data_IF_058020953183
#
_entry.id   IF_058020953183
#
_cell.length_a   1.000
_cell.length_b   1.000
_cell.length_c   1.000
_cell.angle_alpha   90.00
_cell.angle_beta   90.00
_cell.angle_gamma   90.00
#
_symmetry.space_group_name_H-M   'P 1'
#
loop_
_entity.id
_entity.type
_entity.pdbx_description
1 polymer ?
#
# COMPACT_ATOMS: atom_id res chain seq x y z
N UNK A 1 -10.48 -22.68 -35.06
CA UNK A 1 -11.23 -21.62 -34.89
C UNK A 1 -10.72 -21.00 -32.98
N UNK A 2 -10.14 -20.04 -32.80
CA UNK A 2 -9.63 -20.08 -31.21
C UNK A 2 -10.36 -18.82 -31.07
N UNK A 3 -11.16 -19.56 -30.02
CA UNK A 3 -12.35 -18.75 -29.20
C UNK A 3 -11.41 -17.58 -28.56
N UNK A 4 -11.37 -16.62 -28.89
CA UNK A 4 -10.57 -15.35 -28.24
C UNK A 4 -11.75 -15.08 -26.77
N UNK A 5 -11.24 -15.69 -25.54
CA UNK A 5 -11.74 -15.23 -24.87
C UNK A 5 -11.32 -13.94 -24.19
N UNK A 6 -11.82 -13.16 -24.08
CA UNK A 6 -11.75 -11.79 -23.38
C UNK A 6 -11.05 -11.89 -22.60
N UNK A 7 -9.80 -11.09 -22.21
CA UNK A 7 -9.13 -11.03 -20.96
C UNK A 7 -9.54 -10.78 -19.55
N UNK A 8 -9.47 -11.71 -18.47
CA UNK A 8 -10.78 -11.67 -17.57
C UNK A 8 -10.62 -9.91 -17.09
N UNK A 9 -11.52 -9.59 -16.67
CA UNK A 9 -11.40 -7.89 -16.12
C UNK A 9 -11.02 -7.99 -14.66
N UNK A 10 -10.12 -7.11 -15.06
CA UNK A 10 -8.83 -6.60 -13.89
C UNK A 10 -9.94 -6.27 -12.92
N UNK A 11 -10.08 -7.30 -11.21
CA UNK A 11 -10.87 -6.25 -10.11
C UNK A 11 -10.32 -5.14 -9.69
N UNK A 12 -10.41 -4.11 -9.54
CA UNK A 12 -9.48 -2.77 -8.66
C UNK A 12 -10.48 -2.28 -7.67
N UNK A 13 -9.28 -2.48 -6.36
CA UNK A 13 -9.60 -2.02 -5.27
C UNK A 13 -9.30 -1.32 -4.61
N UNK A 14 -9.30 0.45 -4.51
CA UNK A 14 -8.62 1.38 -3.81
C UNK A 14 -8.64 1.37 -2.79
N UNK A 15 -7.34 2.23 -1.84
CA UNK A 15 -7.15 2.32 -0.62
C UNK A 15 -6.93 3.79 -0.12
N UNK A 16 -7.37 4.62 -0.95
CA UNK A 16 -6.81 6.02 -1.20
C UNK A 16 -7.42 7.44 0.02
N UNK A 17 -8.32 6.94 -0.02
CA UNK A 17 -9.58 7.64 1.06
C UNK A 17 -8.81 7.85 2.43
N UNK A 18 -8.46 7.17 2.77
CA UNK A 18 -8.22 7.07 4.56
C UNK A 18 -6.69 7.43 4.48
N UNK A 19 -5.86 7.49 3.88
CA UNK A 19 -4.59 7.87 3.71
C UNK A 19 -4.48 9.78 2.98
N UNK A 20 -5.81 10.03 2.26
CA UNK A 20 -5.33 11.30 1.50
C UNK A 20 -5.51 12.17 2.27
N UNK A 21 -6.74 12.80 3.78
CA UNK A 21 -6.58 13.60 4.35
C UNK A 21 -5.13 13.61 5.05
N UNK A 22 -5.25 12.40 5.93
CA UNK A 22 -3.78 12.93 6.77
C UNK A 22 -2.03 13.00 5.99
N UNK A 23 -2.43 12.58 4.59
CA UNK A 23 -1.36 13.07 4.01
C UNK A 23 -1.25 14.61 3.84
N UNK A 24 -2.43 15.14 2.88
CA UNK A 24 -2.86 16.77 3.30
C UNK A 24 -2.41 17.41 4.49
N UNK A 25 -2.90 16.92 5.60
CA UNK A 25 -2.82 17.32 7.02
C UNK A 25 -0.82 17.69 6.96
N UNK A 26 -0.32 16.14 6.80
CA UNK A 26 1.43 16.49 7.39
C UNK A 26 1.81 17.22 5.73
N UNK A 27 1.34 17.27 4.50
CA UNK A 27 1.52 18.45 3.80
C UNK A 27 1.43 19.89 4.10
N UNK A 28 0.42 20.31 4.30
CA UNK A 28 -0.16 22.09 4.98
C UNK A 28 1.29 21.79 6.03
N UNK A 29 1.54 20.83 7.15
CA UNK A 29 2.41 21.23 8.60
C UNK A 29 3.28 21.71 7.89
N UNK A 30 3.99 20.62 6.90
CA UNK A 30 5.16 20.93 6.02
C UNK A 30 5.32 22.09 5.43
N UNK A 31 4.44 22.64 4.95
CA UNK A 31 4.44 24.10 3.78
C UNK A 31 4.19 25.00 5.08
N UNK A 32 3.94 25.34 6.34
CA UNK A 32 3.85 26.18 7.45
C UNK A 32 5.21 25.88 7.80
N UNK A 33 5.33 24.75 8.39
CA UNK A 33 7.03 24.96 9.13
C UNK A 33 7.75 24.95 7.94
N UNK A 34 8.09 25.59 6.81
CA UNK A 34 8.98 25.58 5.65
C UNK A 34 9.03 27.42 5.70
N UNK A 35 7.96 27.59 5.36
CA UNK A 35 7.75 28.46 5.79
C UNK A 35 8.66 29.52 6.69
N UNK A 36 7.92 29.33 7.90
CA UNK A 36 8.83 29.81 9.24
C UNK A 36 10.65 29.78 9.04
N UNK A 37 10.79 28.31 8.79
CA UNK A 37 11.92 28.16 8.63
C UNK A 37 13.42 29.08 7.89
N UNK A 38 12.02 29.17 6.28
CA UNK A 38 12.78 29.97 5.55
C UNK A 38 12.85 31.64 5.93
N UNK A 39 11.70 32.01 6.92
CA UNK A 39 12.01 33.55 7.70
C UNK A 39 12.95 33.46 8.64
N UNK A 40 13.17 32.58 9.40
CA UNK A 40 14.58 32.27 10.45
C UNK A 40 15.53 31.91 9.25
N UNK A 41 16.06 31.10 8.66
CA UNK A 41 17.38 31.35 8.06
C UNK A 41 17.94 32.31 7.08
N UNK A 42 16.73 32.89 6.92
CA UNK A 42 16.98 34.50 5.88
C UNK A 42 17.52 35.53 6.60
N UNK A 43 17.22 36.01 8.20
CA UNK A 43 17.27 36.88 8.86
C UNK A 43 18.44 36.30 9.37
N UNK A 44 19.09 35.33 9.83
CA UNK A 44 20.56 34.44 10.70
C UNK A 44 21.35 34.56 9.78
N UNK A 45 20.85 33.69 8.94
CA UNK A 45 21.93 33.08 7.40
C UNK A 45 21.63 33.73 6.57
N UNK A 46 21.01 34.55 5.86
CA UNK A 46 20.84 35.12 4.98
C UNK A 46 20.87 34.46 3.67
N UNK A 47 20.28 35.16 2.72
CA UNK A 47 19.52 34.43 1.48
C UNK A 47 20.47 33.14 0.62
N UNK A 48 22.10 33.23 1.02
CA UNK A 48 22.64 32.37 0.64
C UNK A 48 22.12 30.40 0.93
N UNK A 49 21.69 30.82 2.32
CA UNK A 49 21.61 29.53 3.40
C UNK A 49 19.95 29.17 3.01
N UNK A 50 19.03 30.02 2.89
CA UNK A 50 17.78 29.96 2.49
C UNK A 50 17.23 29.39 1.21
N UNK A 51 18.13 29.70 0.30
CA UNK A 51 18.22 29.15 -1.37
C UNK A 51 18.34 27.93 -1.36
N UNK A 52 19.46 27.33 -0.30
CA UNK A 52 19.75 25.97 -0.31
C UNK A 52 18.64 25.11 0.40
N UNK A 53 17.97 25.58 1.57
CA UNK A 53 16.51 25.09 2.17
C UNK A 53 15.70 24.98 1.56
N UNK A 54 15.21 26.02 0.79
CA UNK A 54 14.23 26.08 -0.18
C UNK A 54 14.12 24.84 -1.18
N UNK A 55 15.05 24.65 -2.01
CA UNK A 55 15.67 23.45 -2.91
C UNK A 55 15.41 22.32 -2.39
N UNK A 56 15.86 22.03 -0.82
CA UNK A 56 15.48 20.46 -0.15
C UNK A 56 13.94 20.55 0.14
N UNK A 57 13.27 21.45 0.69
CA UNK A 57 12.27 21.30 0.94
C UNK A 57 11.10 21.30 -0.35
N UNK A 58 11.36 21.86 -1.38
CA UNK A 58 10.78 21.74 -2.78
C UNK A 58 11.12 20.28 -3.29
N UNK A 59 12.09 19.84 -3.15
CA UNK A 59 12.39 18.17 -3.38
C UNK A 59 11.76 17.41 -2.77
N UNK A 60 11.08 17.40 -1.22
CA UNK A 60 10.37 16.67 -0.54
C UNK A 60 8.83 16.90 -0.59
N UNK A 61 8.62 18.46 -1.19
CA UNK A 61 7.33 18.48 -1.51
C UNK A 61 6.71 17.85 -2.87
N UNK A 62 7.78 18.05 -3.65
CA UNK A 62 7.72 17.31 -4.86
C UNK A 62 7.78 15.40 -4.93
N UNK A 63 8.23 15.09 -3.71
CA UNK A 63 8.54 13.62 -3.67
C UNK A 63 7.20 13.47 -2.85
N UNK A 64 6.77 13.94 -2.21
CA UNK A 64 5.30 13.75 -1.11
C UNK A 64 4.12 14.16 -2.22
N UNK A 65 3.93 15.03 -2.97
CA UNK A 65 3.10 14.58 -4.25
C UNK A 65 3.02 13.57 -5.33
N UNK A 66 4.55 13.09 -5.33
CA UNK A 66 4.42 12.24 -6.48
C UNK A 66 4.08 11.01 -5.29
N UNK A 67 4.33 10.63 -4.71
CA UNK A 67 3.74 9.11 -3.32
C UNK A 67 2.86 9.48 -3.63
N UNK A 68 1.61 10.92 -3.30
CA UNK A 68 0.34 10.40 -3.51
C UNK A 68 -0.63 10.37 -4.71
N UNK A 69 0.15 10.91 -5.67
CA UNK A 69 -0.08 10.22 -6.85
C UNK A 69 -0.11 8.98 -6.83
N UNK A 70 1.21 8.41 -6.59
CA UNK A 70 1.14 6.74 -6.78
C UNK A 70 0.01 5.41 -6.23
N UNK A 71 -0.37 6.26 -4.93
CA UNK A 71 -1.65 5.96 -4.15
C UNK A 71 -2.65 5.61 -5.15
N UNK A 72 -2.92 6.82 -5.69
CA UNK A 72 -4.10 7.27 -6.90
C UNK A 72 -4.31 6.03 -7.68
N UNK A 73 -2.81 5.77 -8.56
CA UNK A 73 -2.61 5.68 -10.12
C UNK A 73 -2.03 3.59 -9.76
N UNK A 74 -1.52 3.19 -8.39
CA UNK A 74 -2.07 1.89 -7.95
C UNK A 74 -2.56 1.11 -7.14
N UNK A 75 -3.96 0.79 -7.88
CA UNK A 75 -4.68 0.28 -6.99
C UNK A 75 -4.08 -1.48 -6.55
N UNK A 76 -4.86 -1.87 -6.02
CA UNK A 76 -5.02 -3.13 -5.59
C UNK A 76 -5.87 -4.06 -6.21
N UNK A 77 -5.20 -4.94 -7.21
CA UNK A 77 -5.45 -5.52 -8.69
C UNK A 77 -5.75 -7.09 -8.55
N UNK A 78 -6.72 -7.66 -8.75
CA UNK A 78 -7.35 -8.86 -8.83
C UNK A 78 -7.61 -9.56 -10.61
N UNK A 79 -6.76 -10.07 -11.35
CA UNK A 79 -6.76 -10.55 -12.50
C UNK A 79 -6.95 -11.94 -12.56
N UNK A 80 -7.78 -12.77 -12.87
CA UNK A 80 -8.12 -13.91 -12.67
C UNK A 80 -8.05 -14.36 -10.92
N UNK A 81 -6.96 -15.37 -10.60
CA UNK A 81 -6.50 -15.84 -9.94
C UNK A 81 -5.34 -15.43 -8.89
N UNK A 82 -4.68 -13.97 -9.90
CA UNK A 82 -3.55 -13.45 -9.42
C UNK A 82 -3.76 -12.10 -8.70
N UNK A 83 -3.48 -12.02 -7.13
CA UNK A 83 -3.60 -10.89 -6.81
C UNK A 83 -2.50 -10.01 -6.46
N UNK A 84 -2.63 -8.80 -7.02
CA UNK A 84 -1.47 -7.97 -6.43
C UNK A 84 -1.78 -7.01 -5.50
N UNK A 85 -1.01 -7.32 -4.23
CA UNK A 85 -1.23 -5.80 -3.42
C UNK A 85 -0.03 -4.86 -3.34
N UNK A 86 -0.67 -3.44 -3.00
CA UNK A 86 0.83 -1.85 -3.20
C UNK A 86 0.23 -1.58 -2.52
N UNK A 87 1.28 -0.70 -2.03
CA UNK A 87 1.18 0.89 -0.86
C UNK A 87 1.87 1.38 -2.26
N UNK A 88 1.33 1.72 -3.15
CA UNK A 88 1.56 3.17 -3.90
C UNK A 88 2.77 2.72 -4.60
N UNK A 89 4.08 3.43 -4.48
CA UNK A 89 5.65 2.79 -5.21
C UNK A 89 6.31 1.93 -4.01
N UNK A 90 5.72 1.94 -2.86
CA UNK A 90 6.82 1.94 -1.62
C UNK A 90 6.85 0.06 -1.49
N UNK A 91 5.47 -0.12 -1.77
CA UNK A 91 5.57 -1.60 -1.58
C UNK A 91 4.54 -2.15 -2.30
N UNK A 92 4.97 -3.60 -3.14
CA UNK A 92 3.77 -4.64 -3.81
C UNK A 92 4.15 -5.43 -3.45
N UNK A 93 3.47 -6.58 -3.09
CA UNK A 93 3.55 -8.22 -3.71
C UNK A 93 2.24 -8.49 -4.39
N UNK A 94 2.81 -9.86 -5.02
CA UNK A 94 2.02 -10.55 -6.19
C UNK A 94 2.10 -11.59 -5.36
N UNK A 95 0.69 -12.09 -5.06
CA UNK A 95 0.30 -13.81 -4.81
C UNK A 95 -1.12 -14.21 -5.65
N UNK A 96 -1.23 -15.23 -5.56
CA UNK A 96 -2.10 -16.03 -6.11
C UNK A 96 -3.04 -16.41 -4.70
N UNK A 97 -4.76 -16.68 -5.40
CA UNK A 97 -5.70 -16.73 -4.11
C UNK A 97 -5.40 -17.80 -3.83
N UNK A 98 -4.84 -18.74 -4.28
CA UNK A 98 -4.46 -20.11 -3.89
C UNK A 98 -4.00 -20.02 -2.25
N UNK A 99 -2.71 -19.15 -2.42
CA UNK A 99 -1.70 -19.03 -1.60
C UNK A 99 -2.66 -18.30 -0.29
N UNK A 100 -3.49 -17.63 -0.02
CA UNK A 100 -4.67 -17.40 1.04
C UNK A 100 -4.70 -18.35 1.96
N UNK A 101 -4.56 -18.50 3.06
CA UNK A 101 -5.03 -19.68 3.96
C UNK A 101 -6.30 -19.12 4.85
N UNK A 102 -6.31 -17.92 5.13
CA UNK A 102 -7.74 -17.13 5.95
C UNK A 102 -7.59 -15.78 5.97
N UNK A 103 -8.53 -15.12 6.24
CA UNK A 103 -8.52 -13.33 6.30
C UNK A 103 -8.86 -13.32 8.33
N UNK A 104 -7.91 -12.63 8.64
CA UNK A 104 -7.92 -12.82 10.12
C UNK A 104 -9.59 -11.92 10.20
N UNK A 105 -10.24 -11.88 11.90
CA UNK A 105 -11.27 -11.48 12.09
C UNK A 105 -10.88 -10.03 13.15
N UNK A 106 -9.99 -10.90 13.95
CA UNK A 106 -9.54 -9.94 14.51
C UNK A 106 -7.92 -9.90 14.60
N UNK A 107 -7.15 -8.40 14.97
CA UNK A 107 -5.89 -8.62 15.29
C UNK A 107 -5.28 -7.58 16.28
N UNK A 108 -4.08 -7.31 17.21
CA UNK A 108 -3.57 -6.62 17.89
C UNK A 108 -2.56 -5.54 17.42
N UNK A 109 -2.19 -4.67 18.18
CA UNK A 109 -0.97 -3.71 17.78
C UNK A 109 0.36 -4.73 17.05
N UNK A 110 0.61 -6.10 17.80
CA UNK A 110 1.27 -6.31 17.74
C UNK A 110 1.63 -7.48 17.27
N UNK A 111 0.40 -8.17 16.52
CA UNK A 111 0.46 -8.50 15.38
C UNK A 111 1.02 -8.19 13.65
N UNK A 112 0.33 -7.02 14.11
CA UNK A 112 1.08 -5.40 12.88
C UNK A 112 2.48 -5.46 12.91
N UNK A 113 3.10 -5.49 13.90
CA UNK A 113 4.25 -4.87 14.23
C UNK A 113 5.16 -6.18 14.01
N UNK A 114 4.85 -7.28 13.82
CA UNK A 114 5.95 -8.26 13.85
C UNK A 114 6.47 -8.46 12.43
N UNK A 115 7.99 -8.88 12.44
CA UNK A 115 8.70 -9.05 11.22
C UNK A 115 8.01 -9.66 10.28
N UNK A 116 7.30 -10.99 10.58
CA UNK A 116 6.67 -11.53 9.61
C UNK A 116 5.44 -10.88 8.85
N UNK A 117 5.23 -9.81 9.70
CA UNK A 117 3.91 -9.06 8.87
C UNK A 117 4.38 -8.17 7.92
N UNK A 118 3.74 -8.40 6.67
CA UNK A 118 3.77 -7.27 5.58
C UNK A 118 2.76 -6.06 5.51
N UNK A 119 3.16 -5.14 6.32
CA UNK A 119 2.29 -4.24 6.82
C UNK A 119 2.00 -2.79 5.22
N UNK A 120 0.98 -3.02 4.22
CA UNK A 120 0.62 -2.05 3.46
C UNK A 120 -0.16 -1.06 3.69
N UNK A 121 -0.61 -1.17 5.33
CA UNK A 121 -1.74 -0.49 5.39
C UNK A 121 -0.89 1.43 6.12
N UNK A 122 0.57 1.10 5.88
CA UNK A 122 1.15 2.81 5.92
C UNK A 122 1.32 2.80 7.47
N UNK A 123 0.73 4.53 7.58
CA UNK A 123 0.05 4.88 8.62
C UNK A 123 -0.93 4.94 9.45
N UNK A 124 -2.08 3.88 8.40
CA UNK A 124 -3.36 3.80 8.86
C UNK A 124 -3.57 2.52 9.57
N UNK A 125 -4.63 2.59 9.94
CA UNK A 125 -4.61 0.93 11.14
C UNK A 125 -5.60 0.25 9.84
N UNK A 126 -4.96 -1.20 9.81
CA UNK A 126 -5.43 -1.82 8.69
C UNK A 126 -6.51 -2.49 8.80
N UNK A 127 -7.76 -2.56 7.75
CA UNK A 127 -9.32 -3.43 8.17
C UNK A 127 -9.12 -4.49 6.67
N UNK A 128 -8.26 -4.98 6.59
CA UNK A 128 -7.91 -6.48 6.19
C UNK A 128 -6.74 -6.94 6.46
N UNK A 129 -6.70 -8.45 6.91
CA UNK A 129 -5.57 -9.01 7.21
C UNK A 129 -5.77 -10.54 6.86
N UNK A 130 -4.66 -10.58 5.91
CA UNK A 130 -4.33 -12.30 5.48
C UNK A 130 -3.37 -13.26 5.91
N UNK A 131 -3.46 -14.40 6.02
CA UNK A 131 -2.16 -15.22 6.28
C UNK A 131 -2.13 -16.20 5.02
N UNK A 132 -0.78 -16.23 5.14
CA UNK A 132 -0.58 -17.07 4.13
C UNK A 132 -0.11 -18.49 4.00
N UNK A 133 -0.89 -19.89 3.40
CA UNK A 133 -0.62 -20.90 3.15
C UNK A 133 0.69 -21.14 4.16
N UNK A 134 1.83 -20.40 3.12
CA UNK A 134 3.39 -20.71 3.23
C UNK A 134 3.99 -19.16 3.14
N UNK A 135 4.57 -19.17 4.16
CA UNK A 135 5.90 -18.30 4.00
C UNK A 135 6.41 -17.82 3.01
N UNK A 136 6.32 -16.54 2.68
CA UNK A 136 6.76 -15.99 1.62
C UNK A 136 8.10 -14.85 1.12
N UNK A 137 9.70 -15.13 0.67
CA UNK A 137 10.24 -14.43 0.83
C UNK A 137 10.26 -12.96 -0.05
N UNK A 138 10.43 -12.16 0.94
CA UNK A 138 10.37 -11.01 0.01
C UNK A 138 10.80 -9.68 0.21
N UNK A 139 11.64 -8.70 -0.45
CA UNK A 139 12.39 -7.74 -0.66
C UNK A 139 13.67 -8.26 0.46
N UNK A 140 14.63 -8.45 0.39
CA UNK A 140 16.04 -8.16 1.41
C UNK A 140 15.82 -9.04 2.29
N UNK A 141 15.32 -10.45 2.01
CA UNK A 141 15.25 -12.05 2.22
C UNK A 141 14.73 -12.15 3.84
N UNK A 142 13.70 -11.44 3.62
CA UNK A 142 12.34 -11.17 4.84
C UNK A 142 11.75 -11.85 4.25
N UNK A 143 10.99 -12.94 5.55
CA UNK A 143 9.72 -14.07 5.21
C UNK A 143 8.96 -13.16 5.60
N UNK A 144 7.73 -13.70 5.33
CA UNK A 144 5.94 -12.95 5.71
C UNK A 144 5.16 -13.72 5.64
N UNK A 145 4.38 -14.20 6.84
CA UNK A 145 3.51 -15.01 6.98
C UNK A 145 2.04 -14.41 6.72
N UNK A 146 1.81 -13.01 7.16
CA UNK A 146 0.52 -12.51 6.87
C UNK A 146 0.54 -10.87 6.35
N UNK A 147 -0.22 -10.63 5.60
CA UNK A 147 -0.44 -9.22 4.94
C UNK A 147 -1.42 -8.65 5.70
N UNK A 148 -1.04 -7.29 6.05
CA UNK A 148 -1.95 -6.53 6.63
C UNK A 148 -2.06 -5.09 5.71
N UNK A 149 -3.43 -4.70 5.25
CA UNK A 149 -3.95 -3.76 4.57
C UNK A 149 -5.02 -2.96 5.08
N UNK A 150 -5.01 -1.63 4.53
CA UNK A 150 -6.30 -0.73 4.42
C UNK A 150 -7.08 -0.43 2.97
N UNK A 151 -8.07 -1.06 2.85
CA UNK A 151 -8.72 -1.24 1.78
C UNK A 151 -9.86 -0.22 2.34
N UNK A 152 -10.45 0.59 0.67
CA UNK A 152 -11.46 1.53 0.71
C UNK A 152 -12.84 0.62 1.02
N UNK A 153 -12.96 -0.31 0.40
CA UNK A 153 -14.01 -1.23 0.21
C UNK A 153 -13.21 -2.73 0.39
N UNK A 154 -13.22 -3.28 1.86
CA UNK A 154 -13.04 -4.37 2.25
C UNK A 154 -14.05 -5.55 2.67
N UNK A 155 -15.52 -5.72 2.13
CA UNK A 155 -16.35 -6.31 2.07
C UNK A 155 -16.33 -6.81 0.49
N UNK A 156 -16.57 -5.66 -0.55
CA UNK A 156 -16.24 -6.08 -1.92
C UNK A 156 -15.30 -6.87 -2.23
N UNK A 157 -13.59 -6.62 -1.60
CA UNK A 157 -12.79 -7.62 -1.78
C UNK A 157 -12.55 -8.74 -1.59
N UNK A 158 -12.97 -8.64 0.15
CA UNK A 158 -13.58 -10.54 0.80
C UNK A 158 -14.19 -11.14 -0.48
N UNK A 159 -15.45 -10.26 -0.97
CA UNK A 159 -16.42 -10.80 -1.48
C UNK A 159 -15.52 -11.32 -2.98
N UNK A 160 -14.96 -10.71 -3.43
CA UNK A 160 -14.35 -10.53 -4.94
C UNK A 160 -13.38 -12.28 -4.52
N UNK A 161 -12.79 -12.49 -3.12
CA UNK A 161 -12.11 -13.43 -2.97
C UNK A 161 -12.60 -15.12 -3.12
N UNK A 162 -13.65 -14.26 -2.28
CA UNK A 162 -14.60 -15.93 -1.98
C UNK A 162 -15.52 -16.41 -3.12
N UNK A 163 -15.57 -15.62 -4.05
CA UNK A 163 -16.43 -15.75 -4.99
C UNK A 163 -15.00 -16.39 -6.44
N UNK A 164 -14.10 -16.70 -6.34
CA UNK A 164 -13.26 -17.30 -6.79
C UNK A 164 -12.81 -18.76 -6.35
N UNK A 165 -14.08 -20.08 -6.61
CA UNK A 165 -13.85 -21.36 -6.14
C UNK A 165 -12.78 -21.97 -6.08
N UNK A 166 -12.15 -22.05 -5.06
CA UNK A 166 -11.21 -22.82 -4.73
C UNK A 166 -10.75 -24.58 -5.79
N UNK A 167 -9.39 -24.30 -6.69
CA UNK A 167 -9.37 -25.12 -7.35
C UNK A 167 -9.57 -26.58 -6.48
N UNK A 168 -10.23 -26.98 -6.11
CA UNK A 168 -10.74 -28.32 -5.65
C UNK A 168 -10.33 -29.26 -6.57
N UNK A 169 -9.23 -30.14 -6.87
CA UNK A 169 -8.83 -30.88 -7.81
C UNK A 169 -8.18 -30.99 -9.03
N UNK A 170 -7.04 -31.17 -8.14
CA UNK A 170 -5.59 -32.57 -8.73
C UNK A 170 -4.26 -32.33 -7.77
N UNK A 171 -5.16 -32.74 -6.30
CA UNK A 171 -4.11 -33.46 -6.19
C UNK A 171 -4.26 -35.03 -5.93
N UNK A 172 -3.97 -35.83 -7.18
CA UNK A 172 -4.06 -36.93 -7.60
C UNK A 172 -2.75 -37.45 -6.37
N UNK A 173 -4.24 -38.87 -6.16
CA UNK A 173 -3.99 -39.84 -5.58
C UNK A 173 -2.64 -40.98 -6.01
#
# INVERSE_FOLDING_TARGET
MSDGAAPPKALRFHYHRSLTPMIGVLLGLAICETVVLHIVALAVWGWKVAVVLALLDLSVVVWLVRLLRSFRAMPVTLEGRRLTMRAGSLKSIALDVDDIAAFRTSWDSDAIKRKSTLNLALIAWPNTVLDLIEPRKVRHRRIISTIAHRLDDPAAFHAAIAGLEPRHGDRGI
#
